data_IF_341015622291
#
_entry.id   IF_341015622291
#
_cell.length_a   1.000
_cell.length_b   1.000
_cell.length_c   1.000
_cell.angle_alpha   90.00
_cell.angle_beta   90.00
_cell.angle_gamma   90.00
#
_symmetry.space_group_name_H-M   'P 1'
#
loop_
_entity.id
_entity.type
_entity.pdbx_description
1 polymer ?
#
# COMPACT_ATOMS: atom_id res chain seq x y z
N UNK A 1 -1.79 18.68 22.79
CA UNK A 1 -2.10 19.71 20.37
C UNK A 1 -2.00 18.26 20.27
N UNK A 2 -2.96 17.34 19.78
CA UNK A 2 -2.89 16.12 19.37
C UNK A 2 -1.73 16.28 18.14
N UNK A 3 -1.17 15.46 18.08
CA UNK A 3 -0.16 15.92 16.86
C UNK A 3 -0.47 14.53 15.35
N UNK A 4 -1.08 15.21 14.46
CA UNK A 4 -1.24 14.55 13.15
C UNK A 4 -0.63 13.65 13.29
N UNK A 5 -0.39 12.55 12.69
CA UNK A 5 0.62 11.79 12.29
C UNK A 5 0.43 11.75 10.56
N UNK A 6 1.18 11.98 10.00
CA UNK A 6 1.06 12.09 8.42
C UNK A 6 1.46 10.47 7.89
N UNK A 7 0.71 10.03 7.08
CA UNK A 7 1.06 8.26 6.55
C UNK A 7 0.87 8.76 5.30
N UNK A 8 2.31 7.88 4.85
CA UNK A 8 2.71 7.53 3.53
C UNK A 8 2.42 6.39 3.01
N UNK A 9 1.69 6.37 2.05
CA UNK A 9 1.03 4.97 1.34
C UNK A 9 2.25 4.40 0.30
N UNK A 10 2.47 3.21 0.59
CA UNK A 10 3.71 2.65 -0.66
C UNK A 10 2.26 1.80 -1.42
N UNK A 11 2.32 1.49 -2.31
CA UNK A 11 1.09 1.12 -3.37
C UNK A 11 1.36 0.59 -5.03
N UNK A 12 0.79 0.00 -5.69
CA UNK A 12 1.25 -0.83 -6.72
C UNK A 12 0.79 -2.25 -6.78
N UNK A 13 1.33 -2.52 -8.40
CA UNK A 13 1.38 -3.82 -8.62
C UNK A 13 1.91 -4.73 -7.84
N UNK A 14 1.70 -5.75 -7.88
CA UNK A 14 3.20 -7.10 -7.73
C UNK A 14 4.31 -6.77 -8.06
N UNK A 15 5.04 -7.36 -7.12
CA UNK A 15 6.75 -7.29 -7.65
C UNK A 15 7.37 -6.22 -8.02
N UNK A 16 6.82 -4.75 -7.66
CA UNK A 16 7.24 -3.75 -7.57
C UNK A 16 8.45 -2.83 -6.31
N UNK A 17 8.73 -3.76 -5.25
CA UNK A 17 9.53 -3.61 -4.41
C UNK A 17 8.81 -2.41 -3.03
N UNK A 18 7.49 -2.32 -3.13
CA UNK A 18 6.78 -1.43 -1.77
C UNK A 18 7.60 -2.26 -0.90
N UNK A 19 7.37 -3.17 -0.10
CA UNK A 19 7.83 -4.07 1.35
C UNK A 19 9.22 -3.43 1.52
N UNK A 20 10.11 -3.47 0.28
CA UNK A 20 12.10 -3.17 0.41
C UNK A 20 11.72 -1.17 0.56
N UNK A 21 11.10 -0.87 -0.15
CA UNK A 21 11.07 0.79 -0.13
C UNK A 21 10.48 1.06 1.43
N UNK A 22 9.20 0.53 1.45
CA UNK A 22 8.47 1.06 2.36
C UNK A 22 9.34 0.74 3.97
N UNK A 23 10.14 -0.20 4.05
CA UNK A 23 11.16 -0.30 5.73
C UNK A 23 12.27 0.25 5.44
N UNK A 24 13.10 0.87 3.97
CA UNK A 24 14.32 1.68 3.58
C UNK A 24 13.33 3.38 4.32
N UNK A 25 12.58 3.08 3.76
CA UNK A 25 12.10 5.12 3.84
C UNK A 25 11.51 5.13 5.69
N UNK A 26 11.46 3.90 6.19
CA UNK A 26 11.25 4.35 7.42
C UNK A 26 12.49 4.49 8.28
N UNK A 27 13.53 3.54 8.17
CA UNK A 27 14.74 3.76 8.45
C UNK A 27 14.99 5.28 8.21
N UNK A 28 15.36 5.03 6.80
CA UNK A 28 15.75 6.66 6.64
C UNK A 28 15.15 7.91 7.12
N UNK A 29 13.78 8.05 7.83
CA UNK A 29 13.18 9.26 8.47
C UNK A 29 13.39 8.83 9.87
N UNK A 30 13.50 7.63 10.52
CA UNK A 30 13.92 6.93 11.38
C UNK A 30 12.41 7.14 12.48
N UNK A 31 11.50 6.07 11.47
CA UNK A 31 10.15 6.33 12.16
C UNK A 31 10.05 4.73 11.72
N UNK A 32 8.28 4.29 12.17
CA UNK A 32 7.35 3.05 11.95
C UNK A 32 6.83 2.98 10.70
N UNK A 33 7.04 1.40 10.11
CA UNK A 33 6.40 1.27 9.18
C UNK A 33 5.31 0.60 9.48
N UNK A 34 3.91 0.28 8.86
CA UNK A 34 3.22 -0.64 8.24
C UNK A 34 3.46 -1.80 7.84
N UNK A 35 3.28 -2.84 7.93
CA UNK A 35 3.40 -4.22 6.87
C UNK A 35 2.70 -4.73 6.18
N UNK A 36 2.62 -5.23 5.10
CA UNK A 36 1.64 -5.69 4.29
C UNK A 36 0.77 -6.65 5.24
N UNK A 37 -0.37 -6.66 5.96
CA UNK A 37 -0.95 -7.82 6.57
C UNK A 37 -1.55 -9.03 5.83
N UNK A 38 -2.26 -9.09 4.58
CA UNK A 38 -2.27 -10.03 3.33
C UNK A 38 -1.03 -10.77 3.01
N UNK A 39 -0.52 -10.56 3.33
CA UNK A 39 1.34 -11.33 3.37
C UNK A 39 1.10 -12.13 4.06
N UNK A 40 0.96 -12.05 5.79
CA UNK A 40 1.05 -12.92 6.73
C UNK A 40 -0.46 -14.07 6.90
N UNK A 41 -1.31 -13.08 6.27
CA UNK A 41 -2.79 -13.61 6.25
C UNK A 41 -2.71 -15.02 5.09
N UNK A 42 -2.39 -14.68 4.16
CA UNK A 42 -2.49 -15.44 2.79
C UNK A 42 -1.33 -16.61 3.07
N UNK A 43 -0.28 -15.98 3.70
CA UNK A 43 0.63 -17.32 3.91
C UNK A 43 0.13 -18.50 4.75
N UNK A 44 -0.60 -18.50 5.69
CA UNK A 44 -1.34 -18.93 7.06
C UNK A 44 -2.65 -20.10 6.64
N UNK A 45 -3.25 -19.12 5.42
CA UNK A 45 -4.33 -20.22 4.52
C UNK A 45 -4.09 -21.09 4.13
N UNK A 46 -4.78 -22.31 4.25
CA UNK A 46 -4.81 -23.85 4.27
C UNK A 46 -5.85 -24.07 3.28
N UNK A 47 -6.48 -23.58 2.49
CA UNK A 47 -7.30 -23.09 1.66
C UNK A 47 -7.27 -21.88 0.89
N UNK A 48 -8.00 -21.95 -0.69
CA UNK A 48 -8.13 -21.04 -1.50
C UNK A 48 -8.91 -20.06 -0.83
N UNK A 49 -8.60 -18.71 -1.28
CA UNK A 49 -9.12 -17.24 -0.32
C UNK A 49 -10.49 -16.84 -0.83
N UNK A 50 -11.20 -16.73 0.08
CA UNK A 50 -12.65 -16.26 -0.31
C UNK A 50 -13.24 -14.92 -0.01
N UNK A 51 -14.14 -14.20 -0.19
CA UNK A 51 -14.37 -12.79 0.50
C UNK A 51 -14.32 -12.67 1.79
N UNK A 52 -14.66 -13.95 2.58
CA UNK A 52 -14.74 -13.38 3.97
C UNK A 52 -12.76 -13.54 4.66
N UNK A 53 -12.23 -13.71 3.61
CA UNK A 53 -10.64 -13.77 3.99
C UNK A 53 -10.28 -12.12 3.63
N UNK A 54 -10.86 -11.48 2.46
CA UNK A 54 -10.91 -10.53 2.03
C UNK A 54 -11.32 -9.19 3.14
N UNK A 55 -12.05 -9.92 3.73
CA UNK A 55 -12.91 -8.93 5.06
C UNK A 55 -11.72 -8.84 6.31
N UNK A 56 -11.09 -10.20 6.31
CA UNK A 56 -10.40 -10.40 7.50
C UNK A 56 -8.98 -9.38 7.40
N UNK A 57 -8.73 -9.19 5.72
CA UNK A 57 -7.45 -8.60 5.99
C UNK A 57 -7.63 -7.37 5.34
N UNK A 58 -8.84 -6.66 5.31
CA UNK A 58 -9.22 -5.62 5.67
C UNK A 58 -9.17 -4.70 7.13
N UNK A 59 -9.88 -6.12 7.89
CA UNK A 59 -9.69 -5.34 9.11
C UNK A 59 -8.65 -5.37 9.67
N UNK A 60 -7.56 -6.49 9.61
CA UNK A 60 -6.77 -6.68 9.95
C UNK A 60 -5.37 -5.69 9.56
N UNK A 61 -5.95 -5.10 8.37
CA UNK A 61 -4.54 -3.58 7.52
C UNK A 61 -4.69 -2.47 8.46
N UNK A 62 -6.33 -2.06 8.67
CA UNK A 62 -6.78 -0.84 9.30
C UNK A 62 -6.33 -1.55 10.55
N UNK A 63 -6.58 -2.32 11.06
CA UNK A 63 -6.29 -2.39 12.73
C UNK A 63 -4.58 -2.33 13.10
N UNK A 64 -3.80 -2.95 12.21
CA UNK A 64 -2.32 -2.74 12.28
C UNK A 64 -1.86 -1.80 12.16
N UNK A 65 -2.44 -0.42 11.10
CA UNK A 65 -2.35 0.99 10.72
C UNK A 65 -2.47 1.40 12.02
N UNK A 66 -3.38 1.72 12.46
CA UNK A 66 -3.79 1.76 14.07
C UNK A 66 -2.94 1.87 14.93
N UNK A 67 -2.53 0.50 15.13
CA UNK A 67 -1.88 0.10 15.88
C UNK A 67 -0.38 0.89 15.92
N UNK A 68 0.73 0.79 15.22
CA UNK A 68 1.05 1.52 14.31
C UNK A 68 1.37 2.91 14.74
N UNK A 69 0.04 3.47 14.40
CA UNK A 69 0.00 5.11 15.09
C UNK A 69 -0.09 5.70 15.89
N UNK A 70 -0.57 4.68 16.99
CA UNK A 70 -0.95 4.79 18.08
C UNK A 70 0.88 4.78 19.08
N UNK A 71 1.29 3.94 18.60
CA UNK A 71 3.30 4.02 19.43
C UNK A 71 3.73 4.87 18.63
N UNK A 72 3.72 5.35 17.09
CA UNK A 72 4.34 6.04 16.87
C UNK A 72 4.93 7.67 17.53
N UNK A 73 6.88 7.51 17.67
CA UNK A 73 6.59 8.83 18.63
C UNK A 73 7.31 9.92 17.32
N UNK A 74 7.34 9.83 16.04
CA UNK A 74 6.96 11.07 15.08
C UNK A 74 5.97 10.91 14.28
N UNK A 75 5.87 12.00 13.82
CA UNK A 75 4.36 12.74 12.69
C UNK A 75 4.37 12.00 11.44
N UNK A 76 5.08 11.20 11.01
CA UNK A 76 4.80 10.37 10.14
C UNK A 76 5.05 8.79 10.00
N UNK A 77 4.47 8.17 9.46
CA UNK A 77 4.28 6.46 9.31
C UNK A 77 4.39 6.18 8.24
N UNK A 78 5.28 4.96 7.17
CA UNK A 78 4.69 4.29 5.77
C UNK A 78 4.07 3.18 5.97
N UNK A 79 3.16 2.81 4.99
CA UNK A 79 2.30 1.99 5.04
C UNK A 79 2.22 1.21 3.73
N UNK A 80 2.82 -0.27 4.06
CA UNK A 80 2.56 -0.96 2.86
C UNK A 80 1.88 -2.06 3.33
N UNK A 81 0.52 -2.03 2.42
CA UNK A 81 -0.18 -0.70 1.56
C UNK A 81 -1.26 -0.85 2.25
N UNK A 82 -2.10 -0.15 1.58
CA UNK A 82 -3.34 0.41 2.06
C UNK A 82 -4.30 -0.59 1.88
N UNK A 83 -5.58 -0.63 2.77
CA UNK A 83 -6.42 -1.79 2.13
C UNK A 83 -7.12 -1.35 0.88
N UNK A 84 -6.73 -0.67 0.07
CA UNK A 84 -7.28 -0.30 -1.51
C UNK A 84 -7.04 -1.40 -2.35
N UNK A 85 -5.54 -2.34 -1.64
CA UNK A 85 -5.67 -3.36 -2.10
C UNK A 85 -6.81 -4.50 -2.11
N UNK A 86 -6.98 -4.74 -1.28
CA UNK A 86 -8.46 -5.87 -0.95
C UNK A 86 -9.58 -5.39 -1.91
N UNK A 87 -10.17 -3.87 -1.97
CA UNK A 87 -10.46 -4.12 -3.12
C UNK A 87 -10.65 -4.35 -4.85
N UNK A 88 -9.30 -3.60 -4.60
CA UNK A 88 -8.56 -4.63 -6.46
C UNK A 88 -8.41 -5.71 -6.67
N UNK A 89 -7.84 -6.39 -5.63
CA UNK A 89 -8.11 -8.07 -5.59
C UNK A 89 -9.46 -8.31 -5.27
N UNK A 90 -10.34 -8.18 -4.67
CA UNK A 90 -11.67 -8.47 -4.78
C UNK A 90 -12.23 -8.67 -6.00
N UNK A 91 -12.27 -7.45 -6.60
CA UNK A 91 -13.25 -6.72 -8.21
C UNK A 91 -12.27 -7.88 -9.46
N UNK A 92 -10.61 -8.27 -9.39
CA UNK A 92 -10.42 -9.09 -10.09
C UNK A 92 -10.73 -9.90 -9.92
N UNK A 93 -10.57 -10.70 -8.88
CA UNK A 93 -10.79 -12.63 -8.11
C UNK A 93 -12.05 -12.77 -8.30
N UNK A 94 -13.19 -12.09 -7.66
CA UNK A 94 -14.52 -12.47 -7.24
C UNK A 94 -15.49 -11.75 -7.77
N UNK A 95 -14.72 -10.45 -8.73
CA UNK A 95 -16.28 -10.07 -9.35
C UNK A 95 -16.89 -8.77 -8.47
N UNK A 96 -16.82 -8.85 -7.38
CA UNK A 96 -17.25 -8.19 -6.62
C UNK A 96 -16.62 -7.13 -5.34
N UNK A 97 -16.32 -6.36 -4.51
CA UNK A 97 -15.88 -5.79 -3.21
C UNK A 97 -16.71 -5.99 -2.07
N UNK A 98 -16.29 -6.39 -1.08
CA UNK A 98 -17.10 -6.38 -0.03
C UNK A 98 -17.36 -4.94 0.16
N UNK A 99 -18.70 -4.65 0.70
CA UNK A 99 -19.18 -3.66 0.95
C UNK A 99 -18.58 -2.70 2.11
N UNK A 100 -18.44 -2.58 2.57
CA UNK A 100 -17.46 -2.21 3.68
C UNK A 100 -16.56 -1.86 3.63
N UNK A 101 -15.80 -2.44 2.85
CA UNK A 101 -14.54 -2.05 2.19
C UNK A 101 -14.63 -0.65 1.31
N UNK A 102 -15.74 -0.90 0.66
CA UNK A 102 -16.33 0.50 -0.45
C UNK A 102 -16.53 1.56 0.15
N UNK A 103 -17.01 1.33 1.56
CA UNK A 103 -18.02 2.20 2.40
C UNK A 103 -16.97 2.90 3.57
N UNK A 104 -15.38 2.21 3.05
CA UNK A 104 -14.40 3.02 4.15
C UNK A 104 -13.36 3.36 3.63
N UNK A 105 -13.33 3.46 1.86
CA UNK A 105 -12.49 4.36 1.26
C UNK A 105 -12.15 5.98 1.18
N UNK A 106 -13.95 6.35 1.53
CA UNK A 106 -14.33 8.04 1.18
C UNK A 106 -13.54 8.34 3.37
N UNK A 107 -13.70 7.67 3.94
CA UNK A 107 -13.27 8.16 5.17
C UNK A 107 -11.62 7.84 5.68
N UNK A 108 -11.03 7.21 4.99
CA UNK A 108 -9.92 6.89 5.58
C UNK A 108 -8.78 7.11 4.86
N UNK A 109 -7.68 8.49 4.54
CA UNK A 109 -7.12 9.22 3.77
C UNK A 109 -5.53 9.07 4.67
N UNK A 110 -4.80 9.06 3.40
CA UNK A 110 -3.48 8.97 3.76
C UNK A 110 -3.25 10.23 2.31
N UNK A 111 -1.68 11.35 3.22
CA UNK A 111 -1.64 12.05 2.83
C UNK A 111 -0.71 12.19 1.60
N UNK A 112 0.29 11.43 1.46
CA UNK A 112 0.95 10.91 0.11
C UNK A 112 0.83 9.50 -0.30
N UNK A 113 0.70 9.51 -1.59
CA UNK A 113 0.74 7.98 -1.71
C UNK A 113 1.78 7.82 -3.14
N UNK A 114 3.04 6.86 -2.65
CA UNK A 114 4.01 6.13 -3.73
C UNK A 114 3.41 5.13 -4.44
N UNK A 115 3.37 5.60 -5.94
CA UNK A 115 2.72 4.06 -6.82
C UNK A 115 4.61 3.99 -7.31
N UNK A 116 4.75 2.85 -6.97
CA UNK A 116 5.59 1.96 -7.58
C UNK A 116 5.37 1.07 -8.86
N UNK A 117 6.68 2.29 -9.89
CA UNK A 117 6.25 1.91 -11.25
C UNK A 117 6.75 -0.12 -11.66
N UNK A 118 6.19 -0.70 -12.45
CA UNK A 118 6.65 -2.11 -12.96
C UNK A 118 7.92 -2.30 -13.89
N UNK A 119 9.00 -0.87 -13.92
CA UNK A 119 10.09 -1.25 -14.47
C UNK A 119 11.06 -2.13 -13.88
N UNK A 120 10.73 -2.94 -12.46
CA UNK A 120 11.45 -3.74 -12.26
C UNK A 120 11.24 -5.48 -12.78
N UNK A 121 11.92 -6.08 -12.66
CA UNK A 121 11.99 -7.52 -13.36
C UNK A 121 10.97 -8.32 -11.97
N UNK A 122 9.89 -9.24 -12.71
CA UNK A 122 9.18 -9.68 -12.36
C UNK A 122 10.21 -11.15 -11.22
N UNK A 123 9.57 -11.62 -10.30
CA UNK A 123 9.69 -12.19 -9.30
C UNK A 123 9.24 -13.61 -9.09
N UNK A 124 9.48 -14.67 -9.07
CA UNK A 124 8.68 -15.82 -8.79
C UNK A 124 8.31 -15.51 -7.06
N UNK A 125 7.05 -15.98 -6.82
CA UNK A 125 7.10 -15.98 -5.27
C UNK A 125 5.76 -16.72 -5.13
N UNK A 126 5.39 -17.97 -4.70
CA UNK A 126 4.26 -18.30 -4.17
C UNK A 126 3.09 -18.13 -4.23
N UNK A 127 2.78 -16.71 -3.05
CA UNK A 127 1.52 -15.55 -2.57
C UNK A 127 1.31 -14.70 -4.55
N UNK A 128 2.21 -14.79 -5.73
CA UNK A 128 2.15 -14.15 -6.76
C UNK A 128 1.04 -14.73 -7.46
N UNK A 129 0.22 -13.79 -7.97
CA UNK A 129 -1.09 -14.64 -8.99
C UNK A 129 -0.96 -13.95 -10.79
N UNK A 130 -0.61 -12.48 -10.63
CA UNK A 130 -0.58 -12.38 -12.37
C UNK A 130 0.13 -11.39 -12.57
N UNK A 131 1.45 -12.51 -13.09
CA UNK A 131 2.79 -12.37 -13.76
C UNK A 131 2.77 -11.47 -15.04
N UNK A 132 1.73 -11.66 -16.18
CA UNK A 132 1.16 -11.55 -17.25
C UNK A 132 0.36 -9.65 -17.16
N UNK A 133 -0.03 -9.78 -15.59
CA UNK A 133 -1.22 -8.70 -15.92
C UNK A 133 -1.00 -6.96 -15.43
N UNK A 134 0.52 -6.98 -15.49
CA UNK A 134 1.96 -5.87 -14.36
C UNK A 134 0.70 -4.44 -15.23
N UNK A 135 1.19 -3.79 -16.68
CA UNK A 135 0.12 -3.09 -17.13
C UNK A 135 -1.08 -2.89 -16.54
N UNK A 136 -2.10 -4.03 -16.52
CA UNK A 136 -3.21 -3.59 -16.37
C UNK A 136 -3.21 -3.24 -14.71
N UNK A 137 -3.07 -3.89 -13.89
CA UNK A 137 -2.75 -3.54 -12.56
C UNK A 137 -1.80 -2.16 -12.42
N UNK A 138 -1.08 -1.77 -13.48
CA UNK A 138 -0.49 -0.23 -13.09
C UNK A 138 -1.75 0.70 -13.70
N UNK A 139 -2.46 0.34 -14.56
CA UNK A 139 -3.78 0.89 -15.18
C UNK A 139 -5.15 1.15 -13.89
N UNK A 140 -5.24 0.33 -13.03
CA UNK A 140 -6.30 -0.29 -12.24
C UNK A 140 -5.93 1.15 -10.75
N UNK A 141 -4.58 0.69 -10.94
CA UNK A 141 -4.04 1.98 -9.50
C UNK A 141 -3.96 3.22 -10.08
N UNK A 142 -3.80 3.48 -10.82
CA UNK A 142 -3.69 5.11 -11.83
C UNK A 142 -5.10 5.21 -11.48
N UNK A 143 -6.45 4.25 -11.89
CA UNK A 143 -7.69 4.80 -11.87
C UNK A 143 -8.13 4.59 -10.32
N UNK A 144 -8.10 4.09 -9.56
CA UNK A 144 -8.15 4.07 -7.71
C UNK A 144 -7.83 5.13 -7.17
N UNK A 145 -6.78 5.26 -8.03
CA UNK A 145 -5.96 6.77 -6.65
C UNK A 145 -6.54 8.32 -7.69
N UNK A 146 -6.96 8.07 -8.77
CA UNK A 146 -7.72 9.31 -9.29
C UNK A 146 -9.41 9.36 -8.87
N UNK A 147 -9.72 8.00 -8.69
CA UNK A 147 -10.93 7.69 -8.05
C UNK A 147 -11.16 8.90 -6.31
N UNK A 148 -10.06 8.55 -5.67
CA UNK A 148 -10.09 8.84 -4.73
C UNK A 148 -9.55 10.07 -4.50
N UNK A 149 -9.05 11.23 -5.75
CA UNK A 149 -8.94 12.38 -5.62
C UNK A 149 -7.41 12.19 -4.73
N UNK A 150 -6.42 10.94 -4.73
CA UNK A 150 -5.00 11.28 -4.35
C UNK A 150 -4.11 11.79 -4.66
N UNK A 151 -3.24 12.59 -3.35
CA UNK A 151 -2.03 13.29 -3.92
C UNK A 151 -0.88 11.71 -3.77
N UNK A 152 -0.49 11.75 -5.10
CA UNK A 152 0.17 10.72 -5.11
C UNK A 152 1.36 11.42 -6.25
N UNK A 153 2.66 10.26 -6.35
CA UNK A 153 4.19 10.59 -7.13
C UNK A 153 4.12 9.11 -7.63
N UNK A 154 4.35 8.78 -8.90
CA UNK A 154 5.30 7.46 -9.27
C UNK A 154 6.56 6.99 -9.06
N UNK A 155 7.03 6.66 -8.75
CA UNK A 155 8.36 6.04 -7.87
C UNK A 155 8.33 4.76 -8.72
N UNK A 156 9.75 5.48 -9.78
CA UNK A 156 10.61 4.70 -11.17
C UNK A 156 11.78 4.62 -10.57
N UNK A 157 12.48 3.62 -11.03
CA UNK A 157 13.92 3.41 -11.00
C UNK A 157 14.22 2.37 -10.35
N UNK A 158 15.57 1.42 -10.90
CA UNK A 158 15.50 0.23 -10.74
C UNK A 158 16.65 0.32 -9.41
N UNK A 159 17.63 1.08 -9.72
CA UNK A 159 18.94 1.29 -8.71
C UNK A 159 19.00 2.73 -7.54
N UNK A 160 18.05 3.94 -8.18
CA UNK A 160 17.86 4.97 -7.93
C UNK A 160 16.63 5.22 -6.99
N UNK A 161 15.41 3.97 -6.75
CA UNK A 161 14.28 4.04 -6.78
C UNK A 161 14.18 4.39 -5.41
N UNK A 162 14.77 4.19 -4.38
CA UNK A 162 14.89 4.70 -2.80
C UNK A 162 15.10 6.18 -2.96
N UNK A 163 15.92 6.90 -3.65
CA UNK A 163 16.36 8.26 -4.06
C UNK A 163 15.68 9.09 -4.49
N UNK A 164 14.54 8.48 -5.06
CA UNK A 164 13.20 8.87 -6.26
C UNK A 164 12.38 9.13 -4.81
N UNK A 165 11.89 8.35 -4.48
CA UNK A 165 11.25 7.62 -3.16
C UNK A 165 11.03 8.92 -1.78
N UNK A 166 12.64 9.17 -1.57
CA UNK A 166 12.85 10.18 -0.42
C UNK A 166 12.42 11.63 -1.11
N UNK A 167 12.96 11.70 -2.05
CA UNK A 167 12.73 12.68 -3.09
C UNK A 167 11.02 13.33 -3.08
N UNK A 168 10.38 12.45 -3.38
CA UNK A 168 9.08 12.64 -2.94
C UNK A 168 8.57 13.42 -1.95
N UNK A 169 8.78 12.18 -0.76
CA UNK A 169 8.40 12.56 0.64
C UNK A 169 9.02 13.78 0.61
N UNK A 170 10.29 14.27 0.86
CA UNK A 170 10.60 15.19 1.42
C UNK A 170 9.69 16.42 0.65
N UNK A 171 9.67 16.58 -1.02
CA UNK A 171 8.88 17.54 -1.66
C UNK A 171 7.46 17.48 -0.92
N UNK A 172 7.17 16.74 -0.15
CA UNK A 172 5.69 16.84 0.08
C UNK A 172 5.74 17.11 1.59
N UNK A 173 6.78 16.79 2.44
CA UNK A 173 7.13 17.40 3.53
C UNK A 173 7.75 18.92 3.59
N UNK A 174 8.01 19.44 2.99
CA UNK A 174 8.50 20.89 2.98
C UNK A 174 7.11 21.75 1.90
N UNK A 175 6.07 21.10 1.15
CA UNK A 175 5.08 21.74 1.75
C UNK A 175 4.04 22.04 2.36
N UNK A 176 4.03 21.34 3.56
CA UNK A 176 3.18 21.17 4.67
C UNK A 176 3.77 20.96 6.35
#
# INVERSE_FOLDING_TARGET
MNKQIKRIAIVGPESTGKSTITAQLALHYHTLWVPEYARYYCAALTAPCNLQDEINMFHGQVALEESITAIAQKDLIFCDTTFLTVKIWSDEVFGETPRLVLDALPNYHYDLYLLMDIDLPWQEDPLRDFPNKREYFMQVWHNELKALNANYDVINGTENRLHNAIAAVDRFLSNH
#
